data_IF_312351322858
#
_entry.id   IF_312351322858
#
_cell.length_a   1.000
_cell.length_b   1.000
_cell.length_c   1.000
_cell.angle_alpha   90.00
_cell.angle_beta   90.00
_cell.angle_gamma   90.00
#
_symmetry.space_group_name_H-M   'P 1'
#
loop_
_entity.id
_entity.type
_entity.pdbx_description
1 polymer ?
#
# COMPACT_ATOMS: atom_id res chain seq x y z
N UNK A 1 5.29 -6.41 24.02
CA UNK A 1 4.81 -6.63 23.32
C UNK A 1 5.06 -7.75 22.11
N UNK A 2 4.60 -7.69 21.62
CA UNK A 2 4.95 -8.06 20.72
C UNK A 2 4.83 -7.11 19.64
N UNK A 3 5.77 -7.71 18.46
CA UNK A 3 5.06 -6.97 17.30
C UNK A 3 4.49 -7.36 16.63
N UNK A 4 3.29 -6.86 15.72
CA UNK A 4 2.32 -7.51 15.15
C UNK A 4 2.64 -7.27 13.74
N UNK A 5 2.76 -7.87 12.77
CA UNK A 5 3.26 -7.28 10.99
C UNK A 5 2.12 -6.78 10.67
N UNK A 6 2.49 -5.94 9.70
CA UNK A 6 1.04 -5.25 8.76
C UNK A 6 0.05 -6.17 8.61
N UNK A 7 -0.48 -5.97 8.94
CA UNK A 7 -1.86 -6.82 7.65
C UNK A 7 -1.91 -7.06 6.53
N UNK A 8 -2.40 -7.68 5.90
CA UNK A 8 -2.27 -7.89 4.56
C UNK A 8 -2.87 -6.63 3.99
N UNK A 9 -4.41 -6.48 4.68
CA UNK A 9 -5.09 -5.48 3.99
C UNK A 9 -4.50 -4.06 4.16
N UNK A 10 -3.35 -3.59 5.22
CA UNK A 10 -2.96 -2.72 5.59
C UNK A 10 -1.99 -2.49 4.08
N UNK A 11 -1.33 -3.78 3.80
CA UNK A 11 -0.08 -3.78 2.30
C UNK A 11 -0.87 -3.36 1.15
N UNK A 12 -2.04 -4.32 0.91
CA UNK A 12 -2.87 -3.49 -0.43
C UNK A 12 -3.27 -2.19 -0.54
N UNK A 13 -3.86 -2.20 0.66
CA UNK A 13 -4.23 -0.77 0.86
C UNK A 13 -3.25 0.58 0.29
N UNK A 14 -1.72 0.39 1.15
CA UNK A 14 -1.16 0.93 -0.10
C UNK A 14 -0.55 1.13 -0.72
N UNK A 15 -0.12 -0.63 -0.98
CA UNK A 15 0.04 -0.18 -2.72
C UNK A 15 -0.79 -0.25 -3.73
N UNK A 16 -2.22 -0.06 -3.33
CA UNK A 16 -3.51 0.59 -4.23
C UNK A 16 -3.07 2.06 -4.17
N UNK A 17 -3.27 2.89 -3.08
CA UNK A 17 -3.00 4.53 -2.86
C UNK A 17 -1.72 4.76 -2.92
N UNK A 18 -0.58 4.15 -3.37
CA UNK A 18 0.75 4.40 -3.94
C UNK A 18 0.70 4.26 -5.37
N UNK A 19 0.29 3.41 -6.08
CA UNK A 19 -0.34 3.38 -7.41
C UNK A 19 -1.00 4.17 -7.98
N UNK A 20 -1.98 4.84 -7.47
CA UNK A 20 -2.77 5.51 -7.69
C UNK A 20 -2.76 6.89 -7.46
N UNK A 21 -2.14 6.84 -6.47
CA UNK A 21 -1.59 8.07 -5.82
C UNK A 21 -2.93 8.49 -5.28
N UNK A 22 -3.89 7.68 -4.75
CA UNK A 22 -5.37 8.13 -4.47
C UNK A 22 -6.02 7.16 -3.47
N UNK A 23 -6.09 7.62 -2.80
CA UNK A 23 -6.88 7.36 -1.72
C UNK A 23 -8.27 6.34 -2.15
N UNK A 24 -9.29 7.66 -3.06
CA UNK A 24 -10.14 7.73 -3.12
C UNK A 24 -10.35 6.03 -3.89
N UNK A 25 -9.04 6.18 -5.64
CA UNK A 25 -9.55 5.18 -6.08
C UNK A 25 -9.20 3.61 -5.39
N UNK A 26 -8.15 3.79 -4.35
CA UNK A 26 -7.81 3.10 -3.64
C UNK A 26 -9.05 2.02 -3.13
N UNK A 27 -10.07 2.58 -2.51
CA UNK A 27 -11.19 2.75 -1.95
C UNK A 27 -12.25 1.95 -2.45
N UNK A 28 -12.26 2.51 -4.41
CA UNK A 28 -13.09 1.98 -4.83
C UNK A 28 -12.78 0.33 -5.30
N UNK A 29 -11.24 0.29 -5.71
CA UNK A 29 -11.06 -1.08 -6.09
C UNK A 29 -10.97 -2.48 -5.21
N UNK A 30 -10.67 -1.48 -3.48
CA UNK A 30 -10.97 -2.06 -2.30
C UNK A 30 -12.82 -2.54 -1.85
N UNK A 31 -13.51 -1.95 -2.04
CA UNK A 31 -14.54 -1.71 -2.25
C UNK A 31 -14.78 -1.63 -0.58
N UNK A 32 -14.25 -0.12 -0.37
CA UNK A 32 -13.74 0.19 1.24
C UNK A 32 -14.38 1.70 0.69
N UNK A 33 -14.84 1.87 1.82
CA UNK A 33 -14.72 3.51 2.26
C UNK A 33 -13.28 4.21 2.13
N UNK A 34 -13.38 5.86 1.65
CA UNK A 34 -11.69 6.03 1.51
C UNK A 34 -11.77 6.13 2.93
N UNK A 35 -12.37 6.09 3.91
CA UNK A 35 -11.99 6.15 5.42
C UNK A 35 -11.21 5.03 5.91
N UNK A 36 -11.63 3.99 5.43
CA UNK A 36 -11.06 2.86 5.82
C UNK A 36 -9.64 3.01 5.03
N UNK A 37 -9.47 3.00 4.49
CA UNK A 37 -8.00 2.97 3.61
C UNK A 37 -7.08 3.94 4.03
N UNK A 38 -7.43 5.03 4.35
CA UNK A 38 -6.91 6.24 5.09
C UNK A 38 -6.34 5.93 6.60
N UNK A 39 -7.56 4.96 7.47
CA UNK A 39 -7.09 4.16 8.30
C UNK A 39 -6.35 3.30 8.49
N UNK A 40 -6.03 2.63 7.48
CA UNK A 40 -5.07 0.99 7.12
C UNK A 40 -3.79 1.99 6.73
N UNK A 41 -3.85 3.11 6.22
CA UNK A 41 -2.39 3.60 5.89
C UNK A 41 -1.81 3.87 7.26
N UNK A 42 -2.95 4.91 8.31
CA UNK A 42 -2.34 5.37 8.80
C UNK A 42 -1.56 4.21 9.72
N UNK A 43 -2.53 3.08 10.06
CA UNK A 43 -1.55 1.92 11.17
C UNK A 43 -0.34 1.70 10.85
N UNK A 44 -0.18 1.74 9.01
CA UNK A 44 0.76 1.06 9.04
C UNK A 44 1.96 2.18 8.93
N UNK A 45 1.57 3.48 8.88
CA UNK A 45 2.52 4.56 8.85
C UNK A 45 2.95 4.05 10.57
N UNK A 46 1.94 4.09 11.47
CA UNK A 46 2.43 3.82 12.82
C UNK A 46 3.41 3.00 13.13
N UNK A 47 3.00 1.83 12.52
CA UNK A 47 3.89 0.33 12.67
C UNK A 47 5.49 0.58 12.59
N UNK A 48 5.35 1.62 11.35
CA UNK A 48 6.59 1.78 11.05
C UNK A 48 7.62 2.73 11.50
N UNK A 49 6.94 4.10 11.40
CA UNK A 49 7.15 5.02 12.41
C UNK A 49 7.70 6.27 11.37
N UNK A 50 7.22 6.04 10.27
CA UNK A 50 7.18 7.28 9.22
C UNK A 50 6.39 6.97 8.54
N UNK A 51 6.59 8.65 7.72
CA UNK A 51 5.34 8.90 7.15
C UNK A 51 5.70 8.30 5.46
N UNK A 52 4.82 7.55 4.85
CA UNK A 52 4.62 7.17 3.21
C UNK A 52 4.42 8.08 2.41
N UNK A 53 2.81 8.59 2.97
CA UNK A 53 2.32 9.65 1.57
C UNK A 53 2.85 10.93 2.20
N UNK A 54 2.55 12.05 1.41
CA UNK A 54 2.33 13.37 1.89
C UNK A 54 1.75 14.08 0.78
N UNK A 55 0.31 14.79 1.61
CA UNK A 55 -0.57 15.49 1.49
C UNK A 55 -0.64 16.82 1.11
N UNK A 56 -0.34 17.13 -0.08
CA UNK A 56 -0.25 18.59 -0.75
C UNK A 56 -1.29 18.98 -1.48
N UNK A 57 -2.11 19.97 -1.29
CA UNK A 57 -3.07 20.83 -1.79
C UNK A 57 -4.04 19.59 -1.86
N UNK A 58 -4.13 19.46 -3.19
CA UNK A 58 -4.93 18.45 -3.18
C UNK A 58 -4.83 17.04 -3.78
N UNK A 59 -3.21 17.23 -3.46
CA UNK A 59 -2.54 16.01 -4.38
C UNK A 59 -1.84 14.97 -3.15
N UNK A 60 -2.04 14.02 -3.30
CA UNK A 60 -0.75 12.27 -2.71
C UNK A 60 -0.08 12.50 -2.94
N UNK A 61 1.23 12.32 -2.66
CA UNK A 61 2.42 11.99 -2.97
C UNK A 61 3.29 11.17 -2.34
N UNK A 62 4.09 10.05 -2.50
CA UNK A 62 4.84 9.15 -1.82
C UNK A 62 6.23 9.97 -1.31
N UNK A 63 6.56 9.73 0.00
CA UNK A 63 7.72 10.24 0.78
C UNK A 63 8.76 9.25 0.20
N UNK A 64 10.08 9.81 0.11
CA UNK A 64 10.96 8.64 -0.18
C UNK A 64 10.72 7.20 0.80
N UNK A 65 11.01 7.49 1.80
CA UNK A 65 10.77 5.85 2.35
C UNK A 65 9.37 5.49 1.83
N UNK A 66 8.20 6.05 1.36
CA UNK A 66 7.34 5.68 0.79
C UNK A 66 7.60 4.73 -0.59
N UNK A 67 7.99 5.27 -1.06
CA UNK A 67 9.07 4.90 -2.66
C UNK A 67 9.43 3.68 -2.59
N UNK A 68 10.31 3.46 -1.75
CA UNK A 68 11.44 2.23 -1.18
C UNK A 68 10.71 1.44 -0.77
N UNK A 69 9.42 2.06 -0.08
CA UNK A 69 8.27 0.85 0.62
C UNK A 69 7.75 0.15 -0.28
N UNK A 70 7.09 1.08 -1.19
CA UNK A 70 6.16 0.51 -2.91
C UNK A 70 7.08 -0.41 -3.16
N UNK A 71 8.63 0.31 -3.68
CA UNK A 71 9.09 -0.99 -4.02
C UNK A 71 8.47 -2.31 -4.09
N UNK A 72 9.61 -2.24 -2.37
CA UNK A 72 9.08 -3.70 -1.80
C UNK A 72 7.68 -4.49 -1.81
N UNK A 73 7.03 -4.12 -1.23
CA UNK A 73 5.26 -4.46 -1.31
C UNK A 73 5.06 -4.93 -2.41
N UNK A 74 5.24 -4.07 -3.65
CA UNK A 74 4.86 -4.57 -5.18
C UNK A 74 5.40 -5.75 -5.07
N UNK A 75 6.89 -5.98 -4.70
CA UNK A 75 7.53 -7.04 -5.18
C UNK A 75 6.76 -8.36 -4.25
N UNK A 76 6.67 -8.04 -3.07
CA UNK A 76 5.98 -9.15 -2.26
C UNK A 76 4.74 -9.78 -2.65
N UNK A 77 3.60 -8.80 -3.00
CA UNK A 77 2.58 -9.00 -3.08
C UNK A 77 2.27 -9.16 -4.82
N UNK A 78 3.56 -8.82 -5.64
CA UNK A 78 2.77 -9.77 -6.88
C UNK A 78 3.85 -11.02 -6.54
N UNK A 79 4.85 -11.53 -6.15
CA UNK A 79 5.36 -12.56 -6.24
C UNK A 79 4.37 -13.78 -5.29
N UNK A 80 3.52 -13.17 -4.38
CA UNK A 80 2.45 -14.25 -3.99
C UNK A 80 1.37 -14.20 -4.64
N UNK A 81 1.17 -13.45 -5.75
CA UNK A 81 -0.02 -13.85 -6.90
C UNK A 81 0.84 -14.81 -7.74
N UNK A 82 2.20 -14.46 -8.28
CA UNK A 82 2.66 -14.78 -9.25
C UNK A 82 3.31 -16.30 -9.25
N UNK A 83 3.19 -16.71 -7.81
CA UNK A 83 3.22 -18.20 -7.55
C UNK A 83 2.66 -19.07 -8.24
N UNK A 84 1.87 -18.22 -9.06
CA UNK A 84 0.89 -19.36 -9.87
C UNK A 84 1.57 -18.91 -11.22
N UNK A 85 0.92 -17.72 -11.38
CA UNK A 85 1.02 -17.52 -12.92
C UNK A 85 2.77 -18.13 -13.20
N UNK A 86 2.46 -17.61 -13.43
CA UNK A 86 3.66 -17.52 -13.88
C UNK A 86 3.94 -17.12 -14.70
N UNK A 87 3.97 -17.51 -14.90
CA UNK A 87 4.38 -17.07 -15.26
C UNK A 87 4.22 -16.83 -15.86
N UNK A 88 4.07 -17.22 -16.35
CA UNK A 88 4.04 -16.56 -17.52
C UNK A 88 4.81 -15.45 -17.79
N UNK A 89 4.60 -15.61 -17.56
CA UNK A 89 4.84 -14.98 -18.24
C UNK A 89 5.44 -14.15 -18.43
N UNK A 90 5.63 -14.45 -18.62
CA UNK A 90 5.60 -13.64 -18.84
C UNK A 90 6.65 -13.86 -19.19
N UNK A 91 6.76 -13.65 -19.22
CA UNK A 91 6.76 -13.68 -19.48
C UNK A 91 7.10 -13.38 -19.81
#
# INVERSE_FOLDING_TARGET
>A
MHKRLPSLNSLKAFELSARHLSFTKAADELFVTQAAVSHQIKLLEDFLGVELFKRKNRALELTDLGQSYFIEITAILHTAKIGRASCRERV
#
